data_IF_681502031509
#
_entry.id   IF_681502031509
#
_cell.length_a   1.000
_cell.length_b   1.000
_cell.length_c   1.000
_cell.angle_alpha   90.00
_cell.angle_beta   90.00
_cell.angle_gamma   90.00
#
_symmetry.space_group_name_H-M   'P 1'
#
loop_
_entity.id
_entity.type
_entity.pdbx_description
1 polymer ?
#
# COMPACT_ATOMS: atom_id res chain seq x y z
N UNK A 1 21.88 -11.33 -3.25
CA UNK A 1 20.46 -11.25 -2.11
C UNK A 1 21.02 -10.14 -1.35
N UNK A 2 20.30 -9.66 -0.91
CA UNK A 2 19.94 -8.94 0.12
C UNK A 2 20.35 -8.95 1.55
N UNK A 3 20.22 -7.67 2.22
CA UNK A 3 20.49 -7.87 3.46
C UNK A 3 19.73 -7.18 4.59
N UNK A 4 19.63 -7.81 5.98
CA UNK A 4 18.53 -7.63 6.95
C UNK A 4 19.61 -6.68 8.31
N UNK A 5 19.20 -5.71 8.95
CA UNK A 5 19.18 -4.76 10.04
C UNK A 5 18.24 -5.00 10.48
N UNK A 6 18.26 -5.87 12.23
CA UNK A 6 17.52 -5.02 13.18
C UNK A 6 17.71 -3.96 13.99
N UNK A 7 17.14 -2.62 14.12
CA UNK A 7 17.58 -1.65 14.18
C UNK A 7 17.25 -1.73 15.64
N UNK A 8 18.55 -1.08 16.39
CA UNK A 8 18.42 -0.41 17.82
C UNK A 8 17.45 -0.26 18.49
N UNK A 9 16.60 1.00 17.89
CA UNK A 9 15.23 1.32 18.40
C UNK A 9 14.38 0.69 17.92
N UNK A 10 13.23 0.74 19.03
CA UNK A 10 12.00 -0.44 19.33
C UNK A 10 10.85 0.68 19.00
N UNK A 11 9.84 0.32 17.71
CA UNK A 11 8.64 0.68 17.14
C UNK A 11 7.93 1.49 18.73
N UNK A 12 8.06 0.52 19.81
CA UNK A 12 7.76 1.40 21.05
C UNK A 12 5.87 1.17 21.05
N UNK A 13 5.35 0.63 19.90
CA UNK A 13 3.98 -0.05 20.10
C UNK A 13 4.15 -0.97 18.76
N UNK A 14 2.85 -1.73 19.03
CA UNK A 14 2.94 -2.45 17.59
C UNK A 14 2.41 -2.18 16.54
N UNK A 15 3.13 -2.03 15.73
CA UNK A 15 3.25 -1.08 14.08
C UNK A 15 1.82 -2.00 13.37
N UNK A 16 0.66 -2.09 13.78
CA UNK A 16 -0.74 -2.57 13.04
C UNK A 16 -1.11 -1.91 11.63
N UNK A 17 -0.88 -0.57 11.76
CA UNK A 17 -1.16 0.28 10.55
C UNK A 17 -0.13 1.61 10.30
N UNK A 18 0.73 1.65 8.97
CA UNK A 18 1.62 2.45 8.86
C UNK A 18 1.95 3.24 7.76
N UNK A 19 2.10 4.29 7.51
CA UNK A 19 2.30 5.05 6.45
C UNK A 19 3.46 6.18 6.46
N UNK A 20 4.58 6.06 4.75
CA UNK A 20 5.40 6.77 4.40
C UNK A 20 4.42 8.26 4.40
N UNK A 21 5.23 8.83 5.12
CA UNK A 21 4.92 10.54 4.79
C UNK A 21 5.92 11.74 3.90
N UNK A 22 5.48 12.55 3.44
CA UNK A 22 5.74 13.32 2.43
C UNK A 22 7.41 13.94 3.37
N UNK A 23 7.27 14.40 4.09
CA UNK A 23 9.18 14.39 4.94
C UNK A 23 9.66 13.20 5.32
N UNK A 24 9.12 11.84 4.69
CA UNK A 24 10.16 10.70 4.89
C UNK A 24 10.36 9.88 6.14
N UNK A 25 9.30 10.80 7.34
CA UNK A 25 9.05 9.42 8.32
C UNK A 25 8.13 8.61 7.80
N UNK A 26 8.24 7.58 8.98
CA UNK A 26 7.17 6.55 8.90
C UNK A 26 6.32 6.87 10.02
N UNK A 27 4.86 7.19 9.78
CA UNK A 27 3.71 6.90 10.96
C UNK A 27 3.06 5.54 10.69
N UNK A 28 3.15 5.26 12.39
CA UNK A 28 2.69 3.76 12.67
C UNK A 28 1.55 4.14 14.00
N UNK A 29 0.60 3.12 14.09
CA UNK A 29 -0.29 3.34 15.04
C UNK A 29 -0.81 1.28 15.45
N UNK A 30 -0.89 1.77 16.33
CA UNK A 30 -1.85 0.17 17.17
C UNK A 30 -2.96 -0.02 16.77
N UNK A 31 -3.66 1.48 17.69
CA UNK A 31 -4.97 1.21 18.20
C UNK A 31 -4.99 0.85 19.78
N UNK A 32 -6.95 0.95 20.36
CA UNK A 32 -6.48 0.03 21.52
C UNK A 32 -5.91 -1.33 21.92
N UNK A 33 -7.00 -2.12 20.99
CA UNK A 33 -6.61 -3.45 21.14
C UNK A 33 -7.52 -4.01 21.97
N UNK A 34 -8.33 -3.40 22.57
CA UNK A 34 -9.12 -3.85 23.50
C UNK A 34 -8.32 -3.33 24.98
N UNK A 35 -7.64 -2.54 25.36
CA UNK A 35 -6.95 -2.18 26.54
C UNK A 35 -7.31 -0.38 26.32
N UNK A 36 -7.46 0.13 27.50
CA UNK A 36 -7.80 1.35 27.54
C UNK A 36 -6.53 2.58 27.37
N UNK A 37 -5.59 2.16 26.51
CA UNK A 37 -4.45 2.95 25.73
C UNK A 37 -5.20 3.74 24.71
N UNK A 38 -5.37 4.96 24.56
CA UNK A 38 -5.68 5.25 23.40
C UNK A 38 -4.57 5.31 22.45
N UNK A 39 -4.82 5.20 21.52
CA UNK A 39 -4.19 4.68 19.95
C UNK A 39 -2.61 5.54 20.17
N UNK A 40 -1.98 4.09 20.37
CA UNK A 40 -0.51 4.67 20.42
C UNK A 40 0.18 4.72 19.11
N UNK A 41 0.33 5.92 19.03
CA UNK A 41 0.53 6.54 17.68
C UNK A 41 2.30 6.45 17.82
N UNK A 42 3.08 6.47 16.70
CA UNK A 42 4.37 6.89 16.75
C UNK A 42 5.02 7.28 15.53
N UNK A 43 5.84 8.26 15.65
CA UNK A 43 6.53 8.67 14.14
C UNK A 43 7.84 8.33 14.25
N UNK A 44 8.83 7.26 13.25
CA UNK A 44 9.83 7.30 13.34
C UNK A 44 10.43 7.94 12.25
N UNK A 45 11.75 8.74 11.93
CA UNK A 45 12.76 9.16 10.75
C UNK A 45 13.30 8.02 11.08
N UNK A 46 13.86 7.80 9.59
CA UNK A 46 15.00 6.27 9.45
C UNK A 46 16.09 7.30 8.71
N UNK A 47 16.37 8.50 9.17
CA UNK A 47 17.46 9.27 9.03
C UNK A 47 18.28 9.18 10.11
N UNK A 48 17.56 10.12 11.12
CA UNK A 48 17.79 10.27 12.28
C UNK A 48 17.60 8.79 13.62
N UNK A 49 17.12 8.17 13.15
CA UNK A 49 16.61 7.13 13.82
C UNK A 49 15.61 6.92 15.45
N UNK A 50 15.07 8.35 14.67
CA UNK A 50 14.45 9.15 16.39
C UNK A 50 13.23 8.66 16.31
N UNK A 51 12.10 7.62 17.67
CA UNK A 51 11.19 6.87 17.40
C UNK A 51 10.14 8.87 18.52
N UNK A 52 9.37 9.06 18.07
CA UNK A 52 8.30 10.34 18.57
C UNK A 52 7.20 10.43 18.77
N UNK A 53 6.28 10.92 19.78
CA UNK A 53 4.83 10.63 19.55
C UNK A 53 4.41 11.96 18.76
N UNK A 54 3.13 11.89 18.47
CA UNK A 54 2.58 13.13 17.07
C UNK A 54 1.98 14.38 18.50
N UNK A 55 1.86 14.80 17.88
CA UNK A 55 1.19 16.22 18.89
C UNK A 55 -0.26 16.34 19.65
N UNK A 56 -0.72 15.33 18.82
CA UNK A 56 -2.32 15.07 19.58
C UNK A 56 -2.71 13.44 19.00
N UNK A 57 -3.62 12.85 20.06
CA UNK A 57 -4.09 11.39 19.68
C UNK A 57 -5.57 11.33 19.20
N UNK A 58 -5.79 9.90 18.53
CA UNK A 58 -7.43 9.92 18.30
C UNK A 58 -8.16 10.12 19.58
N UNK A 59 -9.55 10.55 19.39
CA UNK A 59 -10.33 10.36 20.38
C UNK A 59 -10.48 9.03 20.34
N UNK A 60 -11.10 8.58 19.64
CA UNK A 60 -11.56 6.99 19.00
C UNK A 60 -10.57 6.23 18.95
N UNK A 61 -10.98 4.83 19.35
CA UNK A 61 -10.65 3.82 18.93
C UNK A 61 -10.14 3.20 17.43
N UNK A 62 -8.92 3.72 16.93
CA UNK A 62 -8.94 3.90 14.80
C UNK A 62 -8.66 2.02 14.80
N UNK A 63 -8.48 1.04 15.63
CA UNK A 63 -7.72 -0.58 15.76
C UNK A 63 -8.45 -1.17 14.39
N UNK A 64 -7.87 -1.27 13.21
CA UNK A 64 -8.54 -1.72 12.71
C UNK A 64 -9.34 -1.21 11.33
N UNK A 65 -9.37 0.23 11.44
CA UNK A 65 -9.21 1.18 10.50
C UNK A 65 -8.90 1.10 8.87
N UNK A 66 -9.38 1.47 8.02
CA UNK A 66 -8.96 1.91 6.39
C UNK A 66 -8.28 2.81 6.85
N UNK A 67 -7.53 3.15 5.44
CA UNK A 67 -6.16 4.33 5.45
C UNK A 67 -5.77 4.68 4.54
N UNK A 68 -5.81 5.89 3.71
CA UNK A 68 -4.76 6.11 2.71
C UNK A 68 -4.22 7.87 2.36
N UNK A 69 -3.00 7.72 1.98
CA UNK A 69 -2.60 8.77 1.68
C UNK A 69 -3.79 9.45 0.90
N UNK A 70 -4.03 11.10 0.83
CA UNK A 70 -3.85 12.20 0.67
C UNK A 70 -3.58 12.91 -0.58
N UNK A 71 -3.84 13.99 -1.55
CA UNK A 71 -3.31 14.41 -1.87
C UNK A 71 -2.23 15.94 -1.91
N UNK A 72 -2.43 16.15 -0.74
CA UNK A 72 -1.87 16.71 0.25
C UNK A 72 -1.03 16.66 1.23
N UNK A 73 -0.35 15.23 1.61
CA UNK A 73 0.36 14.28 2.51
C UNK A 73 -0.49 13.76 3.41
N UNK A 74 -1.26 14.30 3.96
CA UNK A 74 -2.07 14.07 5.07
C UNK A 74 -2.57 12.41 5.12
N UNK A 75 -3.28 11.57 6.00
CA UNK A 75 -3.53 10.18 5.71
C UNK A 75 -4.99 10.14 6.22
N UNK A 76 -5.64 10.01 5.36
CA UNK A 76 -7.10 10.07 6.25
C UNK A 76 -6.80 8.36 6.68
N UNK A 77 -7.54 8.45 7.71
CA UNK A 77 -7.72 7.11 8.67
C UNK A 77 -9.68 7.12 8.71
N UNK A 78 -10.07 6.03 8.64
CA UNK A 78 -11.68 5.73 8.63
C UNK A 78 -11.97 4.78 9.25
N UNK A 79 -12.73 4.63 9.98
CA UNK A 79 -13.69 3.77 10.71
C UNK A 79 -12.71 3.28 11.72
N UNK A 80 -12.76 2.18 12.04
CA UNK A 80 -12.31 1.25 13.43
C UNK A 80 -12.80 0.62 14.54
N UNK A 81 -12.63 0.39 15.62
CA UNK A 81 -13.30 -0.22 16.96
C UNK A 81 -14.34 0.84 17.16
N UNK A 82 -15.69 0.24 17.59
CA UNK A 82 -16.59 1.44 18.26
C UNK A 82 -16.70 0.21 19.52
N UNK A 83 -16.75 -1.04 19.64
CA UNK A 83 -16.77 -2.51 20.17
C UNK A 83 -16.47 -3.31 19.75
N UNK A 84 -15.31 -3.78 20.81
CA UNK A 84 -15.27 -5.47 20.79
C UNK A 84 -15.67 -6.53 21.00
N UNK A 85 -15.45 -7.63 20.20
CA UNK A 85 -16.62 -8.73 20.24
C UNK A 85 -16.61 -9.04 21.49
N UNK A 86 -18.18 -10.04 21.80
CA UNK A 86 -18.39 -10.42 23.23
C UNK A 86 -19.06 -12.16 23.00
N UNK A 87 -19.60 -12.80 23.98
CA UNK A 87 -20.43 -14.08 23.47
C UNK A 87 -21.03 -14.17 22.63
N UNK A 88 -22.03 -12.94 22.39
CA UNK A 88 -23.18 -12.05 21.82
C UNK A 88 -23.23 -11.05 20.95
N UNK A 89 -22.18 -10.57 21.06
CA UNK A 89 -22.47 -9.25 19.92
C UNK A 89 -21.25 -9.33 18.80
N UNK A 90 -20.92 -9.17 17.72
CA UNK A 90 -19.75 -9.46 16.58
C UNK A 90 -18.69 -7.75 17.04
N UNK A 91 -17.70 -7.44 16.24
CA UNK A 91 -17.17 -6.43 16.13
C UNK A 91 -18.14 -5.24 15.85
N UNK A 92 -18.30 -4.29 16.35
CA UNK A 92 -19.07 -2.99 15.58
C UNK A 92 -18.05 -2.21 15.14
N UNK A 93 -17.96 -1.54 14.12
CA UNK A 93 -17.45 -0.48 13.28
C UNK A 93 -17.64 1.33 13.79
N UNK A 94 -16.96 1.32 13.84
CA UNK A 94 -17.21 3.24 14.24
C UNK A 94 -17.22 4.37 13.09
N UNK A 95 -18.45 5.11 12.95
CA UNK A 95 -18.30 6.24 12.11
C UNK A 95 -16.76 7.14 11.96
N UNK A 96 -16.29 6.92 13.00
CA UNK A 96 -15.15 8.13 12.97
C UNK A 96 -13.81 8.47 11.42
N UNK A 97 -13.79 9.85 11.38
CA UNK A 97 -13.17 9.62 10.51
C UNK A 97 -11.66 10.60 11.20
N UNK A 98 -10.53 10.33 10.65
CA UNK A 98 -9.28 11.12 10.92
C UNK A 98 -8.60 11.44 10.06
N UNK A 99 -8.19 13.11 10.01
CA UNK A 99 -6.67 13.59 9.37
C UNK A 99 -5.39 13.11 10.40
N UNK A 100 -5.01 12.71 9.72
CA UNK A 100 -2.96 12.15 10.61
C UNK A 100 -1.95 13.11 9.79
N UNK A 101 -1.10 13.79 10.27
CA UNK A 101 -0.37 14.55 9.79
C UNK A 101 1.05 14.62 11.02
N UNK A 102 2.15 14.70 10.30
CA UNK A 102 3.50 14.48 11.21
C UNK A 102 3.64 15.81 12.22
N UNK A 103 3.17 16.91 11.60
CA UNK A 103 2.99 17.72 12.30
C UNK A 103 2.17 18.38 13.48
N UNK A 104 1.02 18.18 12.82
CA UNK A 104 -0.48 18.58 14.14
C UNK A 104 -0.58 17.26 15.10
N UNK A 105 -0.29 16.19 13.89
CA UNK A 105 -1.27 15.01 14.55
C UNK A 105 -2.57 14.37 13.98
N UNK A 106 -3.23 13.84 14.77
CA UNK A 106 -4.69 13.59 14.62
C UNK A 106 -5.73 14.83 14.63
N UNK A 107 -6.50 14.83 13.74
CA UNK A 107 -7.42 15.88 13.54
C UNK A 107 -8.74 15.17 12.81
N UNK A 108 -9.49 15.43 14.02
CA UNK A 108 -11.20 14.43 13.67
C UNK A 108 -11.66 15.77 12.33
N UNK A 109 -12.13 14.55 11.56
CA UNK A 109 -13.14 15.67 10.93
C UNK A 109 -14.32 14.93 10.70
N UNK A 110 -15.24 15.12 9.88
CA UNK A 110 -16.98 14.85 9.71
C UNK A 110 -16.95 13.23 10.14
N UNK A 111 -17.99 12.63 10.71
CA UNK A 111 -18.19 11.14 10.72
C UNK A 111 -18.67 10.75 9.41
N UNK A 112 -18.42 9.68 8.99
CA UNK A 112 -19.35 8.76 7.95
C UNK A 112 -20.21 8.38 8.34
N UNK A 113 -21.20 8.36 7.32
CA UNK A 113 -23.04 7.65 7.73
C UNK A 113 -23.04 6.69 8.02
N UNK A 114 -22.10 5.39 7.98
CA UNK A 114 -21.98 4.02 8.44
C UNK A 114 -20.92 3.77 9.69
N UNK A 115 -21.13 3.02 10.65
CA UNK A 115 -19.56 2.65 11.26
C UNK A 115 -18.90 1.32 10.18
N UNK A 116 -17.52 1.55 10.27
CA UNK A 116 -16.57 0.83 8.82
C UNK A 116 -15.68 0.26 10.82
N UNK A 117 -15.53 -1.17 10.70
CA UNK A 117 -14.76 -2.34 10.98
C UNK A 117 -14.04 -2.76 10.30
N UNK A 118 -12.79 -2.62 9.43
CA UNK A 118 -12.17 -3.84 8.65
C UNK A 118 -12.70 -2.53 6.92
N UNK A 119 -12.77 -1.51 7.12
CA UNK A 119 -13.16 -1.09 5.76
C UNK A 119 -11.79 -1.03 4.73
N UNK A 120 -11.93 -0.49 3.44
CA UNK A 120 -10.82 -0.25 2.16
C UNK A 120 -11.25 1.30 1.53
N UNK A 121 -10.15 1.72 2.00
CA UNK A 121 -10.16 3.08 1.32
C UNK A 121 -9.21 3.55 0.15
N UNK A 122 -9.62 3.86 -0.95
CA UNK A 122 -8.56 4.37 -1.83
C UNK A 122 -8.92 5.62 -2.25
N UNK A 123 -7.61 6.32 -2.72
CA UNK A 123 -7.48 7.73 -3.36
C UNK A 123 -7.78 7.55 -5.40
N UNK A 124 -8.63 8.22 -5.50
CA UNK A 124 -9.06 8.29 -6.54
C UNK A 124 -8.84 9.24 -7.38
N UNK A 125 -8.54 9.21 -9.13
CA UNK A 125 -8.12 10.21 -10.11
C UNK A 125 -8.63 11.83 -9.76
N UNK A 126 -9.48 11.67 -9.12
CA UNK A 126 -10.39 13.57 -8.95
C UNK A 126 -9.69 13.79 -7.68
N UNK A 127 -8.44 13.42 -6.86
CA UNK A 127 -8.84 13.66 -5.71
C UNK A 127 -9.08 13.16 -4.75
N UNK A 128 -10.50 12.63 -4.75
CA UNK A 128 -11.54 11.84 -3.40
C UNK A 128 -11.11 10.88 -3.26
N UNK A 129 -11.61 10.44 -1.90
CA UNK A 129 -11.48 8.84 -1.47
C UNK A 129 -12.48 8.26 -1.60
N UNK A 130 -12.54 6.98 -2.00
CA UNK A 130 -13.46 5.80 -2.26
C UNK A 130 -13.47 5.25 -0.80
N UNK A 131 -14.77 5.01 -0.30
CA UNK A 131 -14.53 4.17 1.00
C UNK A 131 -14.96 2.74 0.87
N UNK A 132 -15.35 1.58 0.91
CA UNK A 132 -16.10 0.23 0.53
C UNK A 132 -16.10 -0.30 2.27
N UNK A 133 -17.23 -1.46 2.34
CA UNK A 133 -17.32 -2.81 3.00
C UNK A 133 -16.58 -2.45 4.80
N UNK A 134 -16.85 -2.98 4.88
CA UNK A 134 -16.65 -2.92 6.99
C UNK A 134 -17.56 -3.56 7.63
N UNK A 135 -17.46 -4.14 8.71
CA UNK A 135 -18.48 -4.18 9.51
C UNK A 135 -19.18 -2.50 10.35
N UNK A 136 -20.42 -2.61 9.68
CA UNK A 136 -21.45 -1.70 10.41
C UNK A 136 -21.47 -1.26 12.21
N UNK A 137 -22.12 -0.34 11.86
CA UNK A 137 -22.38 -0.09 13.78
C UNK A 137 -23.82 -0.88 14.30
N UNK A 138 -24.32 -1.80 13.39
CA UNK A 138 -25.13 -3.37 13.17
C UNK A 138 -24.12 -4.41 13.78
N UNK A 139 -23.21 -4.22 13.49
CA UNK A 139 -22.09 -6.07 13.28
C UNK A 139 -22.43 -6.49 11.52
N UNK A 140 -23.20 -5.50 10.97
CA UNK A 140 -22.99 -6.87 9.80
C UNK A 140 -22.37 -5.72 9.14
N UNK A 141 -21.64 -6.34 7.82
CA UNK A 141 -20.90 -5.87 7.23
C UNK A 141 -22.04 -4.87 6.23
N UNK A 142 -21.40 -3.31 5.74
CA UNK A 142 -22.53 -2.29 5.30
C UNK A 142 -22.13 -2.57 3.34
N UNK A 143 -23.03 -3.03 2.55
CA UNK A 143 -22.79 -2.78 1.40
C UNK A 143 -22.69 -1.53 0.94
N UNK A 144 -23.10 -0.38 1.36
CA UNK A 144 -23.08 0.95 1.27
C UNK A 144 -21.48 1.86 0.96
N UNK A 145 -21.42 2.17 0.28
CA UNK A 145 -20.08 3.25 -0.63
C UNK A 145 -20.43 4.60 -0.32
N UNK A 146 -19.04 5.52 0.30
CA UNK A 146 -18.83 6.40 0.53
C UNK A 146 -17.60 6.88 -0.17
N UNK A 147 -17.96 8.18 -0.45
CA UNK A 147 -16.65 9.48 -1.05
C UNK A 147 -16.35 9.91 0.33
N UNK A 148 -15.24 10.58 0.45
CA UNK A 148 -14.88 11.69 1.34
C UNK A 148 -13.86 12.19 0.38
N UNK A 149 -14.46 14.01 0.23
CA UNK A 149 -13.74 14.93 -0.31
C UNK A 149 -13.26 15.75 0.67
N UNK A 150 -11.49 16.06 0.34
CA UNK A 150 -10.83 16.52 1.21
C UNK A 150 -11.42 18.50 1.26
N UNK A 151 -12.22 18.73 0.47
CA UNK A 151 -12.42 19.92 0.44
C UNK A 151 -14.13 20.39 0.88
N UNK A 152 -14.85 18.99 0.54
CA UNK A 152 -16.33 19.41 0.72
C UNK A 152 -16.96 17.94 1.95
N UNK A 153 -16.14 17.21 2.46
CA UNK A 153 -16.31 16.29 3.51
C UNK A 153 -17.27 15.22 2.29
N UNK A 154 -18.05 14.23 2.98
CA UNK A 154 -18.41 13.06 2.88
C UNK A 154 -19.70 13.20 2.10
N UNK A 155 -19.78 12.05 0.99
CA UNK A 155 -21.13 11.93 0.46
C UNK A 155 -20.93 10.43 0.35
N UNK A 156 -22.51 10.42 0.57
CA UNK A 156 -22.97 9.21 0.85
C UNK A 156 -23.67 8.76 -0.90
N UNK A 157 -22.90 7.44 -1.66
CA UNK A 157 -23.12 6.89 -2.92
C UNK A 157 -25.01 6.54 -3.24
N UNK A 158 -25.31 6.94 -4.20
CA UNK A 158 -26.73 5.87 -4.45
C UNK A 158 -26.52 4.85 -4.48
N UNK A 159 -27.61 4.17 -4.26
CA UNK A 159 -28.10 2.51 -3.90
C UNK A 159 -27.64 1.45 -5.37
N UNK A 160 -27.39 2.26 -6.23
CA UNK A 160 -26.63 1.60 -7.41
C UNK A 160 -25.04 1.38 -7.29
N UNK A 161 -24.64 1.99 -6.52
CA UNK A 161 -23.34 1.73 -5.28
C UNK A 161 -23.16 0.60 -4.70
N UNK A 162 -24.52 0.52 -4.33
CA UNK A 162 -24.10 -0.69 -2.70
C UNK A 162 -23.58 -2.17 -3.71
N UNK A 163 -22.56 -2.40 -2.71
CA UNK A 163 -22.24 -3.76 -2.89
C UNK A 163 -22.08 -4.61 -1.58
N UNK A 164 -22.33 -5.82 -1.85
CA UNK A 164 -21.51 -6.50 -0.79
C UNK A 164 -19.97 -7.44 -0.65
N UNK A 165 -19.09 -6.62 0.22
CA UNK A 165 -17.60 -6.54 -0.51
C UNK A 165 -17.17 -7.35 0.99
N UNK A 166 -16.16 -8.33 1.01
CA UNK A 166 -15.53 -8.83 2.34
C UNK A 166 -15.22 -7.89 2.52
N UNK A 167 -14.65 -7.90 4.48
CA UNK A 167 -13.50 -7.11 4.92
C UNK A 167 -12.76 -6.82 4.37
N UNK A 168 -11.98 -5.46 4.32
CA UNK A 168 -10.21 -4.88 3.67
C UNK A 168 -10.21 -5.75 2.30
N UNK A 169 -11.30 -5.46 1.22
CA UNK A 169 -11.18 -5.98 -0.07
C UNK A 169 -9.92 -4.91 -0.61
N UNK A 170 -9.64 -5.82 -1.48
CA UNK A 170 -8.00 -5.06 -1.93
C UNK A 170 -8.24 -4.01 -3.11
N UNK A 171 -8.45 -2.90 -3.06
CA UNK A 171 -8.77 -1.71 -4.40
C UNK A 171 -7.66 -1.17 -4.95
N UNK A 172 -7.83 -1.27 -6.36
CA UNK A 172 -6.78 -1.01 -7.44
C UNK A 172 -7.29 -0.11 -8.41
N UNK A 173 -6.58 1.39 -8.44
CA UNK A 173 -7.26 2.86 -9.24
C UNK A 173 -6.62 1.67 -10.46
N UNK A 174 -7.09 1.51 -11.86
CA UNK A 174 -6.34 1.11 -12.67
C UNK A 174 -6.26 2.65 -13.88
N UNK A 175 -5.66 2.69 -14.80
CA UNK A 175 -5.47 3.50 -15.87
C UNK A 175 -6.76 3.60 -16.63
N UNK A 176 -7.78 3.07 -16.58
CA UNK A 176 -9.14 3.19 -17.19
C UNK A 176 -9.68 4.03 -16.00
N UNK A 177 -9.43 4.63 -14.70
CA UNK A 177 -10.09 5.24 -14.20
C UNK A 177 -11.20 4.24 -13.18
N UNK A 178 -11.57 3.12 -13.49
CA UNK A 178 -11.95 1.91 -12.80
C UNK A 178 -11.29 1.68 -11.33
N UNK A 179 -11.82 1.51 -10.33
CA UNK A 179 -11.25 0.49 -9.59
C UNK A 179 -11.26 -0.82 -9.13
N UNK A 180 -10.98 -1.73 -9.72
CA UNK A 180 -10.66 -3.23 -9.43
C UNK A 180 -10.62 -2.97 -8.08
N UNK A 181 -11.20 -4.61 -7.80
CA UNK A 181 -11.72 -4.94 -6.32
C UNK A 181 -11.60 -6.52 -6.42
N UNK A 182 -10.48 -7.16 -5.67
CA UNK A 182 -10.72 -8.45 -5.15
C UNK A 182 -9.95 -8.74 -4.22
N UNK A 183 -9.54 -9.96 -4.09
CA UNK A 183 -9.05 -10.79 -2.52
C UNK A 183 -9.99 -10.68 -2.16
N UNK A 184 -9.15 -11.20 -0.64
CA UNK A 184 -10.16 -11.74 0.40
C UNK A 184 -11.62 -12.48 0.04
N UNK A 185 -11.25 -13.82 -0.60
CA UNK A 185 -12.30 -14.46 -1.41
C UNK A 185 -13.43 -14.04 -2.14
N UNK A 186 -13.21 -12.57 -2.68
CA UNK A 186 -14.32 -12.40 -3.68
C UNK A 186 -13.10 -12.36 -5.35
N UNK A 187 -14.48 -12.72 -5.98
CA UNK A 187 -14.15 -12.22 -7.61
C UNK A 187 -13.46 -10.87 -8.17
N UNK A 188 -12.99 -10.93 -8.64
CA UNK A 188 -12.58 -9.56 -9.55
C UNK A 188 -13.76 -9.07 -10.06
N UNK A 189 -14.16 -7.40 -9.26
CA UNK A 189 -15.15 -6.92 -9.94
C UNK A 189 -14.55 -5.41 -10.28
N UNK A 190 -15.46 -4.33 -10.86
CA UNK A 190 -14.72 -3.29 -11.35
C UNK A 190 -15.77 -2.06 -10.39
N UNK A 191 -15.24 -1.01 -9.87
CA UNK A 191 -16.37 0.17 -9.71
C UNK A 191 -15.62 1.27 -10.80
N UNK A 192 -17.19 1.72 -11.28
CA UNK A 192 -17.14 3.18 -12.07
C UNK A 192 -17.17 4.21 -11.22
N UNK A 193 -16.29 4.72 -11.03
CA UNK A 193 -16.49 6.07 -9.89
C UNK A 193 -17.37 7.37 -10.62
N UNK A 194 -17.57 7.37 -11.81
CA UNK A 194 -18.70 8.35 -12.58
C UNK A 194 -19.55 8.12 -13.08
N UNK A 195 -20.08 6.56 -13.01
CA UNK A 195 -21.37 5.97 -12.74
C UNK A 195 -21.86 5.46 -11.79
N UNK A 196 -21.46 5.45 -10.85
CA UNK A 196 -21.25 4.97 -9.47
C UNK A 196 -21.91 3.56 -9.61
N UNK A 197 -21.26 2.77 -10.02
CA UNK A 197 -21.42 1.46 -10.73
C UNK A 197 -20.97 0.00 -10.29
N UNK A 198 -21.46 -1.13 -10.39
CA UNK A 198 -20.10 -2.10 -10.64
C UNK A 198 -20.37 -3.13 -11.54
N UNK A 199 -19.40 -3.33 -12.15
CA UNK A 199 -19.40 -4.51 -13.15
C UNK A 199 -18.76 -5.89 -12.46
N UNK A 200 -19.14 -7.09 -13.23
CA UNK A 200 -17.71 -8.17 -13.28
C UNK A 200 -17.28 -8.58 -14.09
N UNK A 201 -16.21 -9.39 -14.24
CA UNK A 201 -15.50 -9.68 -15.48
C UNK A 201 -16.13 -10.95 -15.82
N UNK A 202 -16.90 -11.75 -14.75
CA UNK A 202 -17.56 -12.92 -14.93
C UNK A 202 -16.96 -14.29 -14.97
N UNK A 203 -16.77 -15.37 -15.43
CA UNK A 203 -16.30 -16.80 -15.12
C UNK A 203 -14.40 -16.64 -14.91
N UNK A 204 -14.05 -15.30 -16.10
CA UNK A 204 -12.88 -14.77 -16.40
C UNK A 204 -12.03 -14.27 -15.15
N UNK A 205 -12.80 -13.97 -13.93
CA UNK A 205 -12.13 -12.90 -13.01
C UNK A 205 -12.57 -14.17 -12.00
N UNK A 206 -12.67 -14.84 -11.97
CA UNK A 206 -12.96 -16.20 -10.78
C UNK A 206 -11.48 -16.94 -10.69
N UNK A 207 -11.49 -16.44 -8.99
CA UNK A 207 -9.80 -16.93 -8.94
C UNK A 207 -10.09 -17.89 -7.41
N UNK A 208 -9.13 -18.87 -7.46
CA UNK A 208 -9.44 -19.47 -6.08
C UNK A 208 -9.36 -18.69 -4.94
N UNK A 209 -10.54 -18.50 -4.47
CA UNK A 209 -10.60 -17.71 -3.13
C UNK A 209 -9.71 -18.37 -1.60
N UNK A 210 -8.99 -17.00 -1.84
CA UNK A 210 -8.18 -17.01 -0.46
C UNK A 210 -8.44 -15.72 0.07
N UNK A 211 -8.32 -16.00 1.24
CA UNK A 211 -8.04 -14.99 2.63
C UNK A 211 -6.51 -14.15 2.82
N UNK A 212 -6.12 -12.96 2.86
CA UNK A 212 -5.62 -12.37 3.45
C UNK A 212 -3.96 -12.56 2.84
N UNK A 213 -4.11 -12.61 1.30
CA UNK A 213 -3.65 -12.66 0.30
C UNK A 213 -2.69 -11.09 -0.16
N UNK A 214 -1.60 -11.66 -1.37
CA UNK A 214 -1.50 -10.51 -2.03
C UNK A 214 -2.00 -10.14 -3.03
N UNK A 215 -2.89 -8.93 -3.03
CA UNK A 215 -3.26 -8.45 -4.25
C UNK A 215 -2.78 -7.41 -4.65
N UNK A 216 -2.03 -7.05 -5.97
CA UNK A 216 -1.15 -5.80 -5.99
C UNK A 216 -1.45 -5.46 -7.75
N UNK A 217 -1.30 -4.45 -8.04
CA UNK A 217 -1.44 -3.79 -9.33
C UNK A 217 0.25 -3.66 -9.46
N UNK A 218 1.00 -4.43 -10.37
CA UNK A 218 2.23 -4.71 -10.64
C UNK A 218 2.60 -3.64 -11.14
N UNK A 219 4.01 -3.61 -11.39
CA UNK A 219 5.06 -2.23 -12.19
C UNK A 219 5.15 -2.92 -13.91
N UNK A 220 5.04 -2.13 -14.31
CA UNK A 220 4.75 -0.70 -14.09
C UNK A 220 3.05 -0.54 -14.34
N UNK A 221 2.52 0.01 -13.79
CA UNK A 221 1.18 0.31 -13.52
C UNK A 221 0.26 0.49 -14.76
N UNK A 222 1.22 1.29 -16.01
CA UNK A 222 0.47 1.27 -17.42
C UNK A 222 -0.06 0.36 -17.95
N UNK A 223 0.53 -1.02 -17.85
CA UNK A 223 0.18 -2.66 -18.11
C UNK A 223 -1.07 -3.11 -17.63
N UNK A 224 -1.56 -2.42 -16.29
CA UNK A 224 -3.37 -3.12 -15.38
C UNK A 224 -3.11 -4.32 -15.68
N UNK A 225 -1.68 -4.82 -15.13
CA UNK A 225 -1.61 -6.48 -14.71
C UNK A 225 -1.83 -6.25 -13.32
N UNK A 226 -2.91 -7.21 -12.87
CA UNK A 226 -2.94 -7.40 -11.31
C UNK A 226 -2.44 -8.97 -11.32
N UNK A 227 -1.52 -8.82 -9.87
CA UNK A 227 -1.07 -10.34 -9.33
C UNK A 227 -1.66 -10.77 -7.96
N UNK A 228 -2.14 -11.71 -8.08
CA UNK A 228 -2.73 -12.44 -6.52
C UNK A 228 -1.87 -13.71 -6.26
N UNK A 229 -1.37 -13.45 -4.77
CA UNK A 229 -0.73 -14.83 -4.65
C UNK A 229 -0.92 -15.19 -2.82
N UNK A 230 -0.71 -16.12 -2.86
CA UNK A 230 -0.89 -16.65 -1.35
C UNK A 230 -2.03 -16.53 -1.09
N UNK A 231 -2.06 -16.35 0.23
CA UNK A 231 -3.14 -16.55 1.08
C UNK A 231 -3.40 -17.51 1.96
N UNK A 232 -4.82 -17.99 2.25
CA UNK A 232 -5.56 -19.23 2.77
C UNK A 232 -6.60 -19.46 1.75
N UNK A 233 -6.72 -20.44 1.13
CA UNK A 233 -7.65 -21.38 0.89
C UNK A 233 -8.79 -21.81 1.76
N UNK A 234 -10.73 -21.48 1.94
CA UNK A 234 -11.23 -22.50 3.00
C UNK A 234 -11.36 -23.43 3.02
N UNK A 235 -10.68 -24.23 1.95
CA UNK A 235 -10.89 -26.15 1.93
C UNK A 235 -9.55 -26.29 2.67
N UNK A 236 -8.51 -25.27 2.75
CA UNK A 236 -7.30 -25.46 3.33
C UNK A 236 -7.11 -25.72 4.89
N UNK A 237 -8.04 -25.22 5.30
CA UNK A 237 -8.43 -25.33 6.87
C UNK A 237 -7.42 -23.93 7.27
N UNK A 238 -6.67 -24.04 8.04
CA UNK A 238 -5.11 -23.21 8.61
C UNK A 238 -4.18 -22.52 7.75
N UNK A 239 -4.14 -23.72 6.79
CA UNK A 239 -2.92 -23.62 5.69
C UNK A 239 -2.84 -22.52 4.58
N UNK A 240 -2.02 -21.74 4.63
CA UNK A 240 -1.32 -21.20 3.54
C UNK A 240 -1.34 -21.82 1.95
N UNK A 241 -1.25 -20.79 1.16
CA UNK A 241 -0.96 -21.61 -0.52
C UNK A 241 0.18 -20.76 -0.97
N UNK A 242 0.70 -21.20 -1.96
CA UNK A 242 2.05 -21.08 -2.90
C UNK A 242 1.78 -20.41 -3.60
N UNK A 243 0.24 -20.59 -4.59
CA UNK A 243 -0.46 -20.13 -5.75
C UNK A 243 -0.30 -18.89 -6.29
N UNK A 244 -0.41 -18.94 -7.42
CA UNK A 244 0.24 -17.55 -7.96
C UNK A 244 -0.46 -17.05 -9.27
N UNK A 245 -1.39 -16.48 -9.43
CA UNK A 245 -2.22 -15.70 -10.57
C UNK A 245 -1.65 -14.34 -11.58
N UNK A 246 -2.03 -14.40 -12.17
CA UNK A 246 -1.76 -12.54 -13.10
C UNK A 246 -3.17 -12.50 -13.89
N UNK A 247 -3.77 -11.25 -14.10
CA UNK A 247 -4.54 -10.99 -15.26
C UNK A 247 -3.86 -10.19 -16.10
N UNK A 248 -4.15 -9.80 -17.46
CA UNK A 248 -3.82 -8.71 -17.69
C UNK A 248 -5.03 -7.76 -18.55
N UNK A 249 -5.62 -6.90 -17.95
CA UNK A 249 -7.33 -6.23 -17.87
C UNK A 249 -6.64 -5.35 -19.73
N UNK A 250 -5.81 -5.43 -19.95
CA UNK A 250 -5.27 -5.00 -21.64
C UNK A 250 -5.35 -5.79 -23.13
N UNK A 251 -5.72 -7.12 -21.84
CA UNK A 251 -5.96 -8.50 -23.14
C UNK A 251 -7.19 -7.58 -23.53
N UNK A 252 -7.38 -8.48 -25.02
CA UNK A 252 -8.63 -8.30 -25.61
C UNK A 252 -9.97 -9.30 -24.82
N UNK A 253 -9.34 -10.60 -24.45
CA UNK A 253 -10.36 -11.39 -23.28
C UNK A 253 -9.55 -11.60 -22.31
N UNK A 254 -9.20 -10.62 -21.19
CA UNK A 254 -8.74 -10.86 -19.66
C UNK A 254 -9.11 -11.78 -18.81
N UNK A 255 -8.16 -12.80 -18.90
CA UNK A 255 -8.48 -13.80 -17.80
C UNK A 255 -7.20 -14.35 -16.82
N UNK A 256 -7.86 -14.76 -15.28
CA UNK A 256 -6.57 -15.13 -15.06
C UNK A 256 -6.00 -15.77 -15.55
N UNK A 257 -4.74 -16.31 -15.29
CA UNK A 257 -4.02 -17.24 -15.35
C UNK A 257 -3.06 -18.06 -14.46
N UNK A 258 -2.74 -19.05 -14.13
CA UNK A 258 -1.54 -19.54 -12.93
C UNK A 258 -0.19 -19.26 -13.51
N UNK A 259 0.33 -18.96 -12.45
CA UNK A 259 2.07 -18.92 -12.84
C UNK A 259 2.90 -19.34 -12.10
N UNK A 260 3.96 -19.80 -11.97
CA UNK A 260 4.83 -20.47 -11.11
C UNK A 260 4.88 -19.70 -9.91
N UNK A 261 4.23 -21.14 -8.66
CA UNK A 261 3.90 -20.50 -7.48
C UNK A 261 5.23 -20.42 -6.54
N UNK A 262 4.80 -19.43 -5.48
CA UNK A 262 6.15 -19.06 -4.53
C UNK A 262 6.45 -20.42 -3.97
N UNK A 263 8.01 -20.17 -3.41
CA UNK A 263 8.69 -21.23 -2.73
C UNK A 263 7.88 -21.48 -1.32
N UNK A 264 7.48 -20.41 -0.58
CA UNK A 264 6.76 -20.73 0.65
C UNK A 264 5.42 -20.24 0.67
N UNK A 265 4.29 -21.21 1.38
CA UNK A 265 3.01 -20.78 1.51
C UNK A 265 2.74 -19.86 2.77
N UNK A 266 2.26 -18.85 1.95
CA UNK A 266 1.67 -17.57 3.32
C UNK A 266 0.63 -17.04 3.10
N UNK A 267 0.12 -16.97 4.52
CA UNK A 267 -0.99 -16.20 5.22
C UNK A 267 -0.58 -15.23 5.52
N UNK A 268 -1.29 -14.12 5.48
CA UNK A 268 -0.80 -12.73 6.12
C UNK A 268 0.52 -11.85 5.82
N UNK A 269 0.94 -12.40 4.15
CA UNK A 269 2.28 -11.52 3.66
C UNK A 269 2.07 -10.15 3.45
N UNK A 270 2.80 -9.21 3.91
CA UNK A 270 3.68 -8.03 2.99
C UNK A 270 3.94 -8.20 1.61
N UNK A 271 3.52 -6.83 0.78
CA UNK A 271 3.87 -6.93 -0.87
C UNK A 271 4.20 -5.36 -1.13
N UNK A 272 5.59 -5.33 -1.37
CA UNK A 272 5.97 -3.74 -1.54
C UNK A 272 6.82 -3.92 -3.07
N UNK A 273 5.96 -3.00 -4.19
CA UNK A 273 7.03 -2.62 -4.64
C UNK A 273 8.47 -1.62 -4.78
N UNK A 274 9.28 -2.29 -5.53
CA UNK A 274 10.79 -2.03 -5.88
C UNK A 274 10.81 -0.58 -6.57
N UNK A 275 12.17 0.02 -6.24
CA UNK A 275 12.42 0.49 -7.42
C UNK A 275 12.55 0.36 -9.21
N UNK A 276 13.46 -0.86 -8.82
CA UNK A 276 13.57 -1.90 -10.65
C UNK A 276 12.39 -2.07 -11.15
N UNK A 277 11.50 -1.93 -10.44
CA UNK A 277 9.85 -2.86 -10.58
C UNK A 277 9.61 -4.04 -10.36
N UNK A 278 10.27 -4.61 -9.86
CA UNK A 278 10.24 -5.96 -9.04
C UNK A 278 9.12 -5.85 -8.00
N UNK A 279 8.46 -7.49 -7.23
CA UNK A 279 7.80 -7.38 -6.05
C UNK A 279 7.84 -7.78 -5.26
N UNK A 280 8.40 -7.36 -4.09
CA UNK A 280 9.00 -7.74 -3.40
C UNK A 280 7.87 -8.48 -1.98
N UNK A 281 8.12 -9.88 -1.51
CA UNK A 281 7.15 -10.32 -0.69
C UNK A 281 7.79 -10.82 0.65
N UNK A 282 7.13 -10.29 1.51
CA UNK A 282 7.57 -10.72 2.79
C UNK A 282 6.89 -10.74 4.08
N UNK A 283 7.40 -11.75 4.80
CA UNK A 283 6.62 -12.15 6.64
C UNK A 283 5.44 -13.27 5.84
N UNK A 284 4.37 -13.47 7.02
CA UNK A 284 3.02 -14.25 6.60
C UNK A 284 3.78 -15.30 7.36
N UNK A 285 3.10 -16.67 7.44
CA UNK A 285 3.02 -17.79 8.08
C UNK A 285 2.84 -19.07 7.35
N UNK A 286 3.24 -20.39 6.76
CA UNK A 286 2.77 -21.30 6.55
C UNK A 286 1.47 -22.02 7.45
N UNK A 287 1.13 -21.07 8.59
CA UNK A 287 -0.05 -21.68 9.14
C UNK A 287 -0.44 -20.61 10.18
N UNK A 288 -2.37 -20.14 10.06
CA UNK A 288 -2.78 -19.09 10.43
C UNK A 288 -1.82 -18.66 11.67
N UNK A 289 -0.86 -17.51 11.64
CA UNK A 289 -1.08 -17.03 12.82
C UNK A 289 0.31 -17.90 13.21
N UNK A 290 1.26 -18.73 12.64
CA UNK A 290 2.21 -19.85 13.15
C UNK A 290 2.61 -20.16 12.24
N UNK A 291 3.79 -21.12 12.64
CA UNK A 291 4.87 -21.24 11.84
C UNK A 291 5.52 -19.94 10.47
N UNK A 292 5.96 -18.74 10.70
CA UNK A 292 6.36 -17.67 10.06
C UNK A 292 7.65 -18.62 9.07
N UNK A 293 6.98 -17.29 7.77
CA UNK A 293 8.30 -17.70 7.05
C UNK A 293 9.27 -16.52 7.12
N UNK A 294 10.61 -16.47 6.99
CA UNK A 294 11.61 -15.62 7.25
C UNK A 294 12.19 -15.08 6.21
N UNK A 295 12.17 -15.85 4.68
CA UNK A 295 12.69 -15.94 3.82
C UNK A 295 11.91 -14.97 2.98
N UNK A 296 12.21 -14.11 2.33
CA UNK A 296 11.40 -13.27 1.69
C UNK A 296 11.41 -13.40 0.02
N UNK A 297 10.63 -13.57 -0.98
CA UNK A 297 10.92 -13.75 -2.11
C UNK A 297 10.46 -12.36 -2.89
N UNK A 298 10.88 -12.50 -4.39
CA UNK A 298 11.19 -11.17 -5.13
C UNK A 298 10.49 -11.93 -6.33
N UNK A 299 9.19 -11.47 -6.65
CA UNK A 299 8.63 -11.32 -8.27
C UNK A 299 9.19 -10.70 -9.52
N UNK A 300 9.60 -10.90 -10.20
CA UNK A 300 10.48 -10.14 -11.67
C UNK A 300 8.78 -10.32 -12.55
N UNK A 301 8.03 -9.13 -12.53
CA UNK A 301 7.15 -9.22 -13.64
C UNK A 301 7.30 -9.63 -15.16
N UNK A 302 8.78 -8.99 -15.56
CA UNK A 302 9.09 -9.31 -16.62
C UNK A 302 9.38 -10.76 -16.98
N UNK A 303 9.78 -11.42 -16.14
CA UNK A 303 10.36 -13.14 -16.60
C UNK A 303 9.05 -13.95 -16.09
N UNK A 304 8.33 -13.14 -14.59
CA UNK A 304 7.45 -13.98 -14.47
C UNK A 304 7.75 -15.08 -13.29
N UNK A 305 8.86 -14.79 -12.95
CA UNK A 305 9.80 -15.90 -11.99
C UNK A 305 9.68 -14.94 -10.47
N UNK A 306 9.41 -15.87 -9.61
CA UNK A 306 10.49 -16.10 -7.87
C UNK A 306 11.76 -16.56 -7.61
N UNK A 307 12.75 -15.45 -6.61
CA UNK A 307 13.92 -15.70 -6.20
C UNK A 307 12.93 -15.53 -4.89
N UNK A 308 13.98 -16.36 -4.25
CA UNK A 308 13.98 -16.17 -2.86
C UNK A 308 15.16 -15.77 -2.12
N UNK A 309 15.20 -15.20 -0.84
CA UNK A 309 16.21 -13.67 -0.92
C UNK A 309 16.57 -14.23 0.74
N UNK A 310 17.80 -13.69 1.29
CA UNK A 310 18.35 -13.29 2.70
C UNK A 310 16.97 -13.73 3.49
N UNK A 311 16.93 -14.57 4.81
CA UNK A 311 16.13 -14.63 5.76
C UNK A 311 16.15 -13.42 6.55
N UNK A 312 15.12 -12.56 7.27
CA UNK A 312 14.51 -11.59 7.96
C UNK A 312 14.91 -12.78 9.58
N UNK A 313 15.49 -11.72 10.43
CA UNK A 313 15.49 -11.98 12.09
C UNK A 313 14.17 -12.16 12.86
N UNK A 314 13.36 -11.55 12.64
CA UNK A 314 12.18 -11.44 13.50
C UNK A 314 11.08 -11.81 12.60
N UNK A 315 10.69 -12.52 13.22
CA UNK A 315 9.18 -13.39 12.35
C UNK A 315 7.94 -12.29 12.47
N UNK A 316 7.10 -12.22 11.02
CA UNK A 316 6.16 -11.07 10.69
C UNK A 316 5.05 -11.96 10.14
N UNK A 317 4.04 -12.32 11.17
CA UNK A 317 2.73 -13.09 10.95
C UNK A 317 1.56 -11.54 10.54
N UNK A 318 0.42 -11.88 11.42
CA UNK A 318 -0.78 -11.19 11.24
C UNK A 318 -0.33 -9.78 11.75
N UNK A 319 -0.54 -8.38 11.57
CA UNK A 319 -0.59 -7.18 12.12
C UNK A 319 0.92 -6.85 11.85
N UNK A 320 1.80 -7.31 10.82
CA UNK A 320 3.01 -7.02 10.00
C UNK A 320 2.71 -5.63 9.42
N UNK A 321 3.96 -5.21 8.74
CA UNK A 321 3.92 -3.85 7.65
C UNK A 321 4.98 -4.05 7.19
N UNK A 322 5.11 -3.79 6.03
CA UNK A 322 6.27 -3.63 5.18
C UNK A 322 6.11 -2.12 4.12
N UNK A 323 7.02 -0.86 4.08
CA UNK A 323 6.96 0.10 3.28
C UNK A 323 8.64 0.21 3.08
N UNK A 324 8.10 0.54 1.57
CA UNK A 324 9.77 1.19 1.02
C UNK A 324 10.13 2.40 1.55
N UNK A 325 11.00 2.77 1.28
CA UNK A 325 11.87 4.30 1.82
C UNK A 325 12.18 4.73 0.88
N UNK A 326 12.51 6.36 1.35
CA UNK A 326 13.18 6.91 -0.03
C UNK A 326 14.28 6.50 -0.55
N UNK A 327 15.31 6.02 1.03
CA UNK A 327 16.87 5.61 0.26
C UNK A 327 16.85 3.95 -0.61
N UNK A 328 15.58 3.46 -1.12
CA UNK A 328 15.28 2.36 -1.81
C UNK A 328 15.42 1.12 -0.70
N UNK A 329 15.37 1.12 0.84
CA UNK A 329 15.49 0.19 1.45
C UNK A 329 14.00 -0.40 2.04
N UNK A 330 13.79 -1.28 2.32
CA UNK A 330 11.97 -1.79 2.99
C UNK A 330 12.05 -1.74 4.90
N UNK A 331 11.71 -1.11 4.87
CA UNK A 331 11.38 -0.90 6.50
C UNK A 331 10.09 -1.79 6.55
N UNK A 332 10.34 -2.75 7.71
CA UNK A 332 9.23 -4.35 7.87
C UNK A 332 9.03 -4.20 9.50
N UNK A 333 8.20 -4.38 10.29
CA UNK A 333 7.70 -3.88 11.70
C UNK A 333 6.22 -4.34 11.61
N UNK A 334 5.74 -4.70 13.00
CA UNK A 334 4.63 -5.28 13.47
C UNK A 334 4.85 -6.59 13.59
N UNK A 335 3.16 -7.13 13.88
CA UNK A 335 2.72 -8.69 14.72
C UNK A 335 2.51 -8.04 15.97
N UNK A 336 1.76 -9.00 16.04
CA UNK A 336 1.07 -8.85 17.82
C UNK A 336 2.03 -8.86 18.94
N UNK A 337 2.40 -7.40 19.57
CA UNK A 337 3.40 -7.55 20.88
C UNK A 337 4.60 -7.34 20.02
N UNK A 338 4.75 -7.46 18.82
CA UNK A 338 6.44 -7.51 18.67
C UNK A 338 6.78 -5.86 18.23
N UNK A 339 7.22 -5.48 19.18
CA UNK A 339 8.46 -3.84 18.53
C UNK A 339 9.66 -4.07 18.04
N UNK A 340 10.46 -5.05 17.79
CA UNK A 340 11.75 -4.54 17.11
C UNK A 340 10.97 -4.25 15.14
N UNK A 341 11.76 -3.69 14.28
CA UNK A 341 11.74 -2.79 13.69
C UNK A 341 12.62 -3.32 12.45
N UNK A 342 12.87 -3.99 11.53
CA UNK A 342 14.26 -4.20 10.50
C UNK A 342 14.08 -3.49 9.59
N UNK A 343 15.35 -3.56 8.92
CA UNK A 343 15.34 -3.09 7.42
C UNK A 343 15.91 -4.04 6.49
N UNK A 344 15.30 -3.91 5.45
CA UNK A 344 15.68 -5.09 4.39
C UNK A 344 16.37 -4.12 3.35
N UNK A 345 17.78 -4.38 2.68
CA UNK A 345 18.52 -3.77 1.72
C UNK A 345 18.41 -4.84 0.83
N UNK A 346 17.87 -4.55 -0.34
CA UNK A 346 17.85 -5.31 -1.59
C UNK A 346 19.38 -5.53 -2.13
N UNK A 347 19.67 -6.42 -3.08
CA UNK A 347 21.05 -6.11 -3.45
C UNK A 347 21.43 -5.45 -4.27
N UNK A 348 20.48 -4.63 -5.45
CA UNK A 348 20.76 -3.25 -5.86
C UNK A 348 21.60 -2.25 -4.95
N UNK A 349 21.21 -2.01 -3.55
CA UNK A 349 22.25 -1.47 -2.71
C UNK A 349 23.47 -1.79 -2.49
N UNK A 350 23.70 -2.90 -2.28
CA UNK A 350 24.68 -3.26 -2.07
C UNK A 350 26.11 -3.29 -3.06
N UNK A 351 26.01 -3.02 -4.17
CA UNK A 351 26.75 -3.01 -5.16
C UNK A 351 27.61 -1.35 -5.17
N UNK A 352 27.85 -1.08 -5.78
CA UNK A 352 28.53 0.18 -6.46
C UNK A 352 28.32 1.93 -5.57
N UNK A 353 28.82 3.07 -6.50
CA UNK A 353 28.34 4.38 -5.98
C UNK A 353 26.60 3.84 -6.58
N UNK A 354 25.71 5.05 -5.41
CA UNK A 354 24.88 5.25 -5.70
C UNK A 354 24.27 6.78 -6.74
N UNK A 355 24.05 6.69 -7.87
CA UNK A 355 23.57 8.02 -8.79
C UNK A 355 23.13 8.87 -7.42
N UNK A 356 23.46 10.32 -7.58
CA UNK A 356 22.91 11.75 -6.89
C UNK A 356 22.23 12.68 -7.20
N UNK A 357 21.10 12.86 -6.87
CA UNK A 357 20.01 14.20 -7.69
C UNK A 357 20.44 15.02 -6.90
N UNK A 358 21.13 16.00 -7.60
CA UNK A 358 21.23 17.12 -6.94
C UNK A 358 20.11 17.99 -7.01
N UNK A 359 19.03 17.81 -7.73
CA UNK A 359 17.91 18.99 -8.15
C UNK A 359 16.89 18.26 -8.67
N UNK A 360 15.73 18.35 -7.77
CA UNK A 360 14.57 18.19 -8.59
C UNK A 360 13.47 19.18 -8.00
N UNK A 361 12.38 19.25 -8.74
CA UNK A 361 11.34 19.82 -8.42
C UNK A 361 10.33 19.21 -7.08
N UNK A 362 9.86 19.99 -6.54
CA UNK A 362 8.97 19.90 -5.19
C UNK A 362 7.66 19.53 -5.45
N UNK A 363 7.06 20.07 -7.17
CA UNK A 363 5.82 19.07 -7.07
C UNK A 363 6.18 19.19 -8.85
N UNK A 364 4.87 18.51 -9.43
CA UNK A 364 5.32 18.70 -11.27
C UNK A 364 3.54 18.42 -11.58
N UNK A 365 2.95 18.95 -12.89
CA UNK A 365 1.88 18.82 -13.09
C UNK A 365 2.08 18.07 -14.38
N UNK A 366 0.68 16.90 -14.47
CA UNK A 366 0.38 16.21 -15.52
C UNK A 366 0.57 16.31 -16.95
N UNK A 367 1.57 15.33 -17.54
CA UNK A 367 1.72 15.73 -18.81
C UNK A 367 2.96 16.54 -19.15
N UNK A 368 3.38 17.48 -18.39
CA UNK A 368 4.26 18.28 -18.35
C UNK A 368 6.15 17.66 -18.54
N UNK A 369 6.95 18.31 -19.02
CA UNK A 369 7.96 17.73 -18.79
C UNK A 369 8.80 18.74 -17.40
N UNK A 370 9.86 18.53 -16.86
CA UNK A 370 10.37 18.71 -15.93
C UNK A 370 12.13 18.38 -15.65
N UNK A 371 13.17 19.12 -15.21
CA UNK A 371 14.62 18.75 -15.36
C UNK A 371 14.69 18.48 -13.71
N UNK A 372 15.87 17.34 -13.75
CA UNK A 372 16.74 17.11 -12.96
C UNK A 372 17.78 16.88 -13.12
N UNK A 373 18.67 16.93 -11.76
CA UNK A 373 19.92 17.15 -12.57
C UNK A 373 20.60 15.81 -11.48
N UNK A 374 21.92 15.38 -12.11
CA UNK A 374 22.92 14.31 -10.88
C UNK A 374 23.85 15.21 -11.06
N UNK A 375 24.73 14.87 -9.71
CA UNK A 375 26.20 14.99 -9.25
C UNK A 375 27.00 14.93 -10.00
N UNK A 376 26.93 13.42 -10.94
CA UNK A 376 28.00 12.98 -11.78
C UNK A 376 27.27 12.94 -13.39
N UNK A 377 27.86 12.50 -14.42
CA UNK A 377 27.66 11.84 -15.68
C UNK A 377 27.37 10.24 -15.63
N UNK A 378 26.43 9.72 -15.31
CA UNK A 378 26.31 8.78 -15.17
C UNK A 378 24.72 8.37 -16.13
N UNK A 379 24.99 6.75 -16.42
CA UNK A 379 24.31 6.80 -17.95
C UNK A 379 23.06 6.41 -17.09
N UNK A 380 21.96 6.99 -17.40
CA UNK A 380 20.51 6.31 -16.24
C UNK A 380 20.03 5.19 -17.49
N UNK A 381 19.24 4.33 -16.70
CA UNK A 381 18.46 2.84 -17.11
C UNK A 381 17.11 3.56 -17.07
N UNK A 382 16.47 3.66 -15.97
CA UNK A 382 15.18 3.91 -15.89
C UNK A 382 14.59 4.71 -14.75
N UNK A 383 13.54 5.67 -14.92
CA UNK A 383 12.84 6.73 -13.99
C UNK A 383 11.77 6.46 -13.76
N UNK A 384 11.46 6.41 -12.13
CA UNK A 384 10.01 5.67 -12.42
C UNK A 384 9.29 6.80 -11.23
N UNK A 385 8.30 6.74 -10.78
CA UNK A 385 7.85 7.49 -9.79
C UNK A 385 7.10 6.26 -8.72
N UNK A 386 7.48 5.93 -7.65
CA UNK A 386 6.37 4.84 -6.47
C UNK A 386 5.59 6.33 -5.84
N UNK A 387 4.49 5.64 -5.78
CA UNK A 387 3.33 6.39 -4.78
C UNK A 387 3.98 6.12 -3.24
N UNK A 388 4.02 7.30 -2.28
CA UNK A 388 4.04 7.18 -0.88
C UNK A 388 2.82 6.42 -0.34
N UNK A 389 2.91 5.18 0.63
CA UNK A 389 1.37 4.07 0.49
C UNK A 389 1.42 4.48 2.06
N UNK A 390 0.11 3.38 2.15
CA UNK A 390 -0.08 3.09 3.77
C UNK A 390 -0.53 1.53 3.78
N UNK A 391 -0.13 0.89 4.71
CA UNK A 391 -0.53 -0.57 4.52
C UNK A 391 -0.89 -0.46 6.18
N UNK A 392 -1.73 -1.77 5.97
CA UNK A 392 -2.41 -2.29 6.96
C UNK A 392 -2.82 -3.31 6.85
N UNK A 393 -2.51 -4.47 7.91
CA UNK A 393 -3.36 -6.07 7.87
C UNK A 393 -2.65 -6.79 6.61
N UNK A 394 -1.23 -6.08 6.21
CA UNK A 394 -0.84 -7.10 4.77
C UNK A 394 -1.45 -6.24 3.68
N UNK A 395 -1.98 -5.41 3.84
CA UNK A 395 -2.80 -4.61 2.48
C UNK A 395 -2.38 -3.05 2.26
N UNK A 396 -1.32 -3.07 0.99
CA UNK A 396 -0.71 -1.64 0.35
C UNK A 396 -1.39 -1.68 -0.79
N UNK A 397 -2.63 -0.94 -0.59
CA UNK A 397 -4.00 -0.38 -2.22
C UNK A 397 -3.02 0.37 -2.47
N UNK A 398 -2.59 1.57 -2.04
CA UNK A 398 -2.28 2.87 -2.41
C UNK A 398 -1.05 2.89 -3.22
N UNK A 399 -0.19 1.43 -2.79
CA UNK A 399 1.66 1.97 -3.79
C UNK A 399 0.95 1.22 -4.96
N UNK A 400 1.95 2.57 -6.15
CA UNK A 400 1.51 2.40 -7.62
C UNK A 400 3.08 2.63 -7.69
N UNK A 401 3.64 1.78 -9.31
CA UNK A 401 4.94 2.14 -9.81
C UNK A 401 4.59 2.63 -10.95
N UNK A 402 4.86 3.86 -11.64
CA UNK A 402 5.20 4.33 -12.79
C UNK A 402 6.47 4.85 -13.25
N UNK A 403 6.62 4.17 -14.36
CA UNK A 403 7.62 4.28 -15.76
C UNK A 403 7.43 5.31 -15.88
N UNK A 404 8.53 6.22 -15.93
CA UNK A 404 8.44 7.51 -16.83
C UNK A 404 9.55 8.12 -18.00
N UNK A 405 8.90 8.60 -19.09
CA UNK A 405 9.85 8.66 -20.09
C UNK A 405 10.73 9.64 -19.67
N UNK A 406 11.88 9.93 -20.25
CA UNK A 406 13.67 10.69 -20.17
C UNK A 406 14.32 10.77 -21.29
N UNK A 407 14.73 11.73 -21.42
CA UNK A 407 15.55 12.21 -22.25
C UNK A 407 16.92 12.78 -21.48
N UNK A 408 18.27 12.69 -21.97
CA UNK A 408 19.24 13.66 -21.77
C UNK A 408 18.85 14.83 -22.67
N UNK A 409 19.23 15.76 -21.24
CA UNK A 409 19.54 17.23 -21.02
C UNK A 409 20.70 17.53 -21.10
N UNK A 410 20.80 19.12 -21.21
CA UNK A 410 22.18 19.97 -20.95
C UNK A 410 22.94 20.02 -19.73
N UNK A 411 24.12 19.93 -19.47
CA UNK A 411 25.01 19.15 -19.21
C UNK A 411 24.61 18.44 -17.55
N UNK A 412 24.74 17.16 -17.48
CA UNK A 412 24.33 17.01 -16.06
C UNK A 412 23.05 16.58 -16.09
N UNK A 413 22.48 17.10 -16.50
CA UNK A 413 20.77 16.91 -16.65
C UNK A 413 19.76 16.22 -17.35
N UNK A 414 18.58 15.25 -17.03
CA UNK A 414 17.54 15.19 -17.78
C UNK A 414 16.09 15.85 -17.51
N UNK A 415 15.91 15.70 -18.86
CA UNK A 415 14.33 16.03 -18.95
C UNK A 415 13.14 14.48 -18.68
N UNK A 416 12.18 15.37 -17.78
CA UNK A 416 11.54 13.47 -17.71
C UNK A 416 10.08 14.02 -17.88
N UNK A 417 9.29 13.15 -18.55
CA UNK A 417 7.79 13.41 -18.38
C UNK A 417 6.91 12.82 -17.29
N UNK A 418 5.88 13.50 -16.79
CA UNK A 418 5.05 13.34 -15.76
C UNK A 418 4.12 12.72 -16.09
N UNK A 419 3.90 11.54 -15.84
CA UNK A 419 2.52 10.93 -16.14
C UNK A 419 1.17 11.47 -16.85
N UNK A 420 0.87 10.77 -17.64
CA UNK A 420 -0.26 11.88 -19.01
C UNK A 420 -1.16 12.13 -18.22
N UNK A 421 -1.67 11.48 -16.88
CA UNK A 421 -3.39 12.09 -16.41
C UNK A 421 -3.21 11.15 -14.98
N UNK A 422 -4.42 11.43 -14.43
CA UNK A 422 -5.00 11.06 -12.70
C UNK A 422 -5.23 9.52 -12.53
N UNK A 423 -5.59 8.78 -13.66
CA UNK A 423 -5.55 7.72 -13.44
C UNK A 423 -4.62 6.44 -13.58
N UNK A 424 -3.72 6.93 -14.25
CA UNK A 424 -2.39 6.40 -14.14
C UNK A 424 -1.70 6.64 -13.21
N UNK A 425 -1.64 7.88 -12.45
CA UNK A 425 -1.26 8.65 -11.57
C UNK A 425 -1.96 9.14 -10.39
N UNK A 426 -3.18 8.82 -9.10
CA UNK A 426 -3.61 9.48 -8.90
C UNK A 426 -2.72 10.64 -7.72
N UNK A 427 -3.67 11.67 -7.40
CA UNK A 427 -2.47 13.14 -7.28
C UNK A 427 -1.94 12.84 -5.89
N UNK A 428 -1.20 13.24 -5.64
CA UNK A 428 -0.21 12.97 -4.25
C UNK A 428 1.19 12.80 -4.29
N UNK A 429 2.19 12.56 -3.23
CA UNK A 429 3.06 12.45 -3.51
C UNK A 429 3.56 11.27 -3.89
N UNK A 430 5.14 11.22 -4.74
CA UNK A 430 5.52 10.35 -5.07
C UNK A 430 6.98 10.33 -4.61
N UNK A 431 7.71 9.28 -4.73
CA UNK A 431 9.60 9.02 -4.57
C UNK A 431 9.99 9.16 -6.05
N UNK A 432 10.68 9.67 -6.30
CA UNK A 432 11.15 9.79 -7.95
C UNK A 432 12.49 9.04 -8.11
N UNK A 433 12.38 8.17 -8.16
CA UNK A 433 13.47 7.18 -8.37
C UNK A 433 14.29 6.85 -9.70
N UNK A 434 15.45 7.30 -9.33
CA UNK A 434 16.34 7.44 -10.76
C UNK A 434 17.55 5.91 -10.60
N UNK A 435 17.19 5.24 -11.68
CA UNK A 435 18.15 3.92 -11.47
C UNK A 435 19.47 4.29 -12.88
N UNK A 436 20.91 3.90 -12.48
CA UNK A 436 21.88 4.12 -13.22
C UNK A 436 21.94 2.63 -14.03
N UNK A 437 22.98 2.80 -15.40
CA UNK A 437 22.98 1.61 -15.91
C UNK A 437 23.19 0.04 -15.73
N UNK A 438 23.44 0.14 -13.98
CA UNK A 438 23.59 -0.86 -13.10
C UNK A 438 22.37 -1.35 -12.63
N UNK A 439 21.20 -0.26 -12.53
CA UNK A 439 20.06 -0.82 -11.38
C UNK A 439 20.46 -0.01 -10.60
N UNK A 440 21.34 0.66 -10.06
CA UNK A 440 21.35 0.88 -8.63
C UNK A 440 20.40 2.57 -8.72
N UNK A 441 19.38 2.38 -7.72
CA UNK A 441 18.79 3.20 -7.31
C UNK A 441 19.14 4.65 -6.55
N UNK A 442 19.07 5.99 -7.21
CA UNK A 442 19.76 6.85 -6.66
C UNK A 442 18.45 7.33 -4.85
N UNK A 443 19.05 8.02 -4.04
CA UNK A 443 18.22 8.49 -3.00
C UNK A 443 16.87 9.37 -3.60
N UNK A 444 15.74 9.05 -3.41
CA UNK A 444 14.95 9.69 -4.25
C UNK A 444 14.39 10.69 -3.35
N UNK A 445 14.23 11.61 -4.27
CA UNK A 445 13.07 13.07 -3.44
C UNK A 445 11.88 12.93 -3.68
N UNK A 446 10.93 13.41 -2.59
CA UNK A 446 10.02 13.20 -2.78
C UNK A 446 9.14 14.09 -4.05
N UNK A 447 8.23 14.10 -4.69
CA UNK A 447 8.00 15.18 -5.65
C UNK A 447 6.47 15.19 -5.55
N UNK A 448 5.36 15.82 -5.17
CA UNK A 448 4.04 16.08 -5.41
C UNK A 448 3.64 15.86 -6.58
N UNK A 449 2.67 15.32 -7.17
CA UNK A 449 1.97 14.90 -8.55
C UNK A 449 0.23 16.12 -8.49
N UNK A 450 0.53 17.45 -8.86
CA UNK A 450 -1.02 18.12 -8.69
C UNK A 450 -1.70 17.98 -9.78
N UNK A 451 -2.64 18.04 -9.44
CA UNK A 451 -4.03 18.22 -10.82
C UNK A 451 -3.76 19.45 -10.75
N UNK A 452 -4.21 20.29 -12.27
CA UNK A 452 -4.11 21.66 -12.79
C UNK A 452 -5.09 22.18 -12.73
#
# INVERSE_FOLDING_TARGET
>A
MGAWEVLEESSQVAAVHAALLPNGDVVYYSGNTGQDIPAATRIWNPTTRVVREPPTVPETDVFCSGLTPLWDGKILVVGGTKLYPTDTNPFIGSKSAYLLDSEVGWTRVADMAFGRWYPSAIMLANGRVLVVSGASDDGGITPRVEIYDPLSGWELLAESANRFLPLYPRLHVLPSGEVACLGNGSDLAFFNPEAQEWRDLGPAGAIPHTHDDVAVLLAPAQFAKLLHAGGAAPESGDAGTTAAHIIDLNAPDPAWREIAPMANPRWFPNSVLLPDGKLFVVGGGRVQNQDPVLEPEIFDPATETWTTDAPMQVPRLYHSNALLLPDGRVWVAGTDGETRMELYSPDYLLGGARPVITDAPASVTYGQGFPIHLLEDVSISSVAFIRLSAVTHCFNMGQRHVTLDFTAGDPDGFQITAPADANLAPPGHYMLFVLDGEGVPAVAPIVQLVAV
#
